data_IF_594055715475
#
_entry.id   IF_594055715475
#
_cell.length_a   1.000
_cell.length_b   1.000
_cell.length_c   1.000
_cell.angle_alpha   90.00
_cell.angle_beta   90.00
_cell.angle_gamma   90.00
#
_symmetry.space_group_name_H-M   'P 1'
#
loop_
_entity.id
_entity.type
_entity.pdbx_description
1 polymer ?
#
# COMPACT_ATOMS: atom_id res chain seq x y z
N UNK A 1 -12.23 -8.33 -6.61
CA UNK A 1 -11.24 -7.03 -7.01
C UNK A 1 -12.09 -6.01 -6.81
N UNK A 2 -13.33 -6.04 -7.39
CA UNK A 2 -13.90 -4.84 -6.56
C UNK A 2 -14.05 -4.86 -4.82
N UNK A 3 -14.27 -5.90 -3.70
CA UNK A 3 -13.80 -5.92 -2.69
C UNK A 3 -12.54 -5.45 -1.96
N UNK A 4 -11.50 -5.77 -3.38
CA UNK A 4 -9.81 -5.57 -2.40
C UNK A 4 -9.57 -4.09 -2.89
N UNK A 5 -10.28 -3.09 -3.94
CA UNK A 5 -10.48 -1.74 -4.07
C UNK A 5 -11.49 -1.03 -3.04
N UNK A 6 -12.30 -1.64 -2.47
CA UNK A 6 -13.01 -1.31 -1.11
C UNK A 6 -12.03 -1.19 0.06
N UNK A 7 -11.67 -2.48 0.55
CA UNK A 7 -10.71 -2.79 1.44
C UNK A 7 -9.56 -1.60 1.47
N UNK A 8 -8.79 -1.54 0.44
CA UNK A 8 -7.66 -0.90 0.38
C UNK A 8 -8.36 1.22 0.24
N UNK A 9 -9.19 1.31 -0.17
CA UNK A 9 -9.92 2.61 0.18
C UNK A 9 -9.89 2.58 1.38
N UNK A 10 -11.07 1.99 2.29
CA UNK A 10 -11.66 2.19 3.86
C UNK A 10 -9.67 2.58 4.46
N UNK A 11 -8.58 1.11 3.68
CA UNK A 11 -7.37 2.05 4.67
C UNK A 11 -6.87 3.26 4.27
N UNK A 12 -7.21 3.88 3.03
CA UNK A 12 -6.56 4.88 2.71
C UNK A 12 -7.29 6.57 3.18
N UNK A 13 -8.44 6.17 4.11
CA UNK A 13 -9.51 7.02 4.40
C UNK A 13 -8.84 7.05 5.90
N UNK A 14 -8.87 5.89 6.55
CA UNK A 14 -8.43 5.86 7.47
C UNK A 14 -7.16 6.54 7.88
N UNK A 15 -5.88 6.27 7.11
CA UNK A 15 -4.72 6.47 7.25
C UNK A 15 -4.76 8.39 6.75
N UNK A 16 -6.18 8.79 5.98
CA UNK A 16 -5.71 10.42 6.01
C UNK A 16 -6.58 10.93 6.86
N UNK A 17 -7.49 10.29 7.57
CA UNK A 17 -7.83 10.96 8.80
C UNK A 17 -7.21 11.03 10.40
N UNK A 18 -6.15 9.91 9.70
CA UNK A 18 -4.68 10.28 11.08
C UNK A 18 -4.23 11.82 10.98
N UNK A 19 -3.87 12.03 9.72
CA UNK A 19 -3.50 13.27 8.84
C UNK A 19 -3.93 14.44 9.46
N UNK A 20 -5.50 14.65 9.51
CA UNK A 20 -6.35 15.60 9.92
C UNK A 20 -6.58 15.67 11.50
N UNK A 21 -6.00 15.10 12.13
CA UNK A 21 -5.93 15.12 13.82
C UNK A 21 -5.03 16.13 14.29
N UNK A 22 -5.05 17.67 14.23
CA UNK A 22 -4.20 18.20 14.93
C UNK A 22 -5.02 19.65 15.51
N UNK A 23 -6.46 19.37 16.07
CA UNK A 23 -6.94 20.19 16.96
C UNK A 23 -7.77 20.14 18.38
N UNK A 24 -6.87 19.87 19.71
CA UNK A 24 -7.62 20.04 20.60
C UNK A 24 -7.62 21.87 20.72
N UNK A 25 -8.66 22.24 20.54
CA UNK A 25 -8.87 23.75 20.18
C UNK A 25 -8.67 24.56 21.61
N UNK A 26 -7.43 25.02 21.96
CA UNK A 26 -6.70 25.65 23.07
C UNK A 26 -7.74 26.65 23.58
N UNK A 27 -8.51 27.00 23.95
CA UNK A 27 -9.58 27.87 24.90
C UNK A 27 -9.96 27.10 26.20
N UNK A 28 -9.53 27.31 27.40
CA UNK A 28 -10.22 27.62 28.57
C UNK A 28 -10.34 26.59 29.22
N UNK A 29 -9.02 26.00 30.10
CA UNK A 29 -9.27 25.94 31.73
C UNK A 29 -10.76 24.93 32.03
N UNK A 30 -10.06 23.62 32.34
CA UNK A 30 -10.70 23.04 33.58
C UNK A 30 -9.83 21.71 34.31
N UNK A 31 -9.24 21.86 35.28
CA UNK A 31 -8.65 20.89 36.16
C UNK A 31 -8.95 19.48 35.75
N UNK A 32 -8.01 18.44 35.79
CA UNK A 32 -8.16 17.03 36.29
C UNK A 32 -9.29 16.29 35.88
N UNK A 33 -9.50 15.12 35.10
CA UNK A 33 -10.20 13.76 35.41
C UNK A 33 -9.41 13.03 34.47
N UNK A 34 -9.26 12.23 34.56
CA UNK A 34 -8.69 10.46 34.19
C UNK A 34 -9.67 10.36 32.64
N UNK A 35 -9.40 10.36 31.88
CA UNK A 35 -10.06 9.69 30.52
C UNK A 35 -9.06 9.44 29.40
N UNK A 36 -9.67 7.95 29.44
CA UNK A 36 -8.51 7.21 28.22
C UNK A 36 -8.65 7.73 26.54
N UNK A 37 -8.36 9.08 26.50
CA UNK A 37 -7.39 9.65 24.87
C UNK A 37 -6.56 9.26 24.63
N UNK A 38 -7.19 7.75 24.18
CA UNK A 38 -5.73 6.92 23.06
C UNK A 38 -5.27 7.62 22.25
N UNK A 39 -3.61 6.85 22.53
CA UNK A 39 -2.19 7.94 22.03
C UNK A 39 -2.71 8.10 21.26
N UNK A 40 -2.45 9.35 20.80
CA UNK A 40 -2.07 10.57 19.61
C UNK A 40 -0.39 10.02 19.55
N UNK A 41 -0.67 9.57 17.81
CA UNK A 41 0.50 9.34 17.14
C UNK A 41 1.48 10.36 17.07
N UNK A 42 2.78 9.93 17.65
CA UNK A 42 4.03 11.18 17.52
C UNK A 42 3.94 12.11 16.44
N UNK A 43 4.87 13.01 15.85
CA UNK A 43 5.24 13.52 14.84
C UNK A 43 6.17 12.51 13.71
N UNK A 44 7.02 11.69 14.53
CA UNK A 44 7.13 10.86 13.58
C UNK A 44 6.56 9.23 13.30
N UNK A 45 5.68 8.78 14.26
CA UNK A 45 4.65 7.73 13.67
C UNK A 45 3.32 8.62 12.53
N UNK A 46 3.14 10.06 12.90
CA UNK A 46 2.29 10.08 11.58
C UNK A 46 2.94 10.55 10.57
N UNK A 47 4.01 10.56 10.26
CA UNK A 47 4.68 10.43 9.00
C UNK A 47 4.83 8.95 8.84
N UNK A 48 5.20 7.98 9.23
CA UNK A 48 4.83 6.87 9.10
C UNK A 48 3.56 6.30 7.99
N UNK A 49 2.59 7.04 9.13
CA UNK A 49 0.71 6.60 8.95
C UNK A 49 1.16 7.48 6.94
N UNK A 50 1.76 9.04 7.29
CA UNK A 50 1.81 9.41 5.88
C UNK A 50 2.85 8.37 4.62
N UNK A 51 3.72 8.05 4.85
CA UNK A 51 4.25 7.06 3.88
C UNK A 51 3.15 6.00 3.62
N UNK A 52 2.28 5.11 3.94
CA UNK A 52 1.83 4.51 4.35
C UNK A 52 0.26 5.07 3.59
N UNK A 53 0.22 5.94 3.82
CA UNK A 53 -1.04 6.23 3.07
C UNK A 53 -0.53 6.42 1.38
N UNK A 54 0.69 7.14 0.93
CA UNK A 54 1.55 7.24 -0.25
C UNK A 54 0.97 6.16 -0.89
N UNK A 55 2.10 4.93 -0.17
CA UNK A 55 2.27 3.42 -0.93
C UNK A 55 0.53 2.97 -1.15
N UNK A 56 -0.36 3.22 -0.49
CA UNK A 56 -1.43 2.70 -0.36
C UNK A 56 -2.58 3.43 -1.53
N UNK A 57 -2.28 4.58 -1.96
CA UNK A 57 -3.21 5.48 -3.07
C UNK A 57 -2.22 5.23 -3.90
N UNK A 58 -0.84 4.82 -4.59
CA UNK A 58 0.32 4.18 -5.73
C UNK A 58 -0.42 3.22 -6.09
N UNK A 59 -0.61 2.01 -4.80
CA UNK A 59 -1.39 0.72 -5.24
C UNK A 59 -2.45 0.68 -5.39
N UNK A 60 -3.45 1.03 -5.10
CA UNK A 60 -5.24 1.26 -6.30
C UNK A 60 -5.10 2.24 -7.14
N UNK A 61 -3.62 3.01 -7.78
CA UNK A 61 -3.72 3.36 -8.89
C UNK A 61 -3.18 2.07 -10.03
N UNK A 62 -2.57 1.07 -9.16
CA UNK A 62 -1.65 -0.06 -9.89
C UNK A 62 -2.73 -1.18 -10.04
N UNK A 63 -3.83 -1.17 -9.13
CA UNK A 63 -4.87 -2.04 -9.30
C UNK A 63 -5.94 -1.64 -10.33
N UNK A 64 -6.31 -0.29 -10.42
CA UNK A 64 -7.04 0.41 -11.34
C UNK A 64 -6.45 0.37 -12.77
N UNK A 65 -4.67 0.53 -13.14
CA UNK A 65 -4.65 0.48 -14.17
C UNK A 65 -4.16 -0.95 -14.68
N UNK A 66 -4.49 -2.30 -13.61
CA UNK A 66 -4.45 -3.39 -13.98
C UNK A 66 -5.77 -4.00 -14.48
N UNK A 67 -6.97 -3.22 -13.89
CA UNK A 67 -8.17 -3.70 -14.38
C UNK A 67 -8.62 -2.97 -15.66
N UNK A 68 -7.84 -2.28 -15.83
CA UNK A 68 -7.95 -1.70 -17.78
C UNK A 68 -7.19 -2.76 -18.58
N UNK A 69 -6.01 -2.77 -18.39
CA UNK A 69 -5.20 -3.61 -18.84
C UNK A 69 -5.71 -5.56 -19.02
N UNK A 70 -6.89 -5.92 -18.35
CA UNK A 70 -7.47 -7.46 -18.06
C UNK A 70 -8.68 -7.13 -19.10
N UNK A 71 -9.43 -5.94 -18.60
CA UNK A 71 -10.54 -5.67 -19.89
C UNK A 71 -9.99 -5.32 -21.20
N UNK A 72 -8.63 -4.50 -21.56
CA UNK A 72 -7.93 -5.19 -22.90
C UNK A 72 -7.87 -6.29 -23.63
N UNK A 73 -7.05 -7.25 -22.55
CA UNK A 73 -6.75 -8.38 -22.93
C UNK A 73 -8.19 -9.44 -23.15
N UNK A 74 -9.29 -9.00 -22.54
CA UNK A 74 -10.71 -10.36 -22.46
C UNK A 74 -11.44 -9.51 -24.11
N UNK A 75 -10.68 -8.50 -24.32
CA UNK A 75 -11.59 -7.70 -25.69
C UNK A 75 -10.46 -8.51 -27.18
N UNK A 76 -9.60 -8.87 -26.31
CA UNK A 76 -8.58 -9.37 -27.29
C UNK A 76 -7.78 -10.51 -27.46
N UNK A 77 -9.17 -11.24 -26.77
CA UNK A 77 -9.41 -12.44 -26.96
C UNK A 77 -9.31 -12.93 -28.44
N UNK A 78 -8.61 -13.79 -29.01
CA UNK A 78 -8.56 -14.26 -30.11
C UNK A 78 -8.54 -16.13 -29.58
N UNK A 79 -9.66 -16.75 -30.19
CA UNK A 79 -9.86 -17.95 -29.70
C UNK A 79 -8.80 -19.37 -29.75
N UNK A 80 -7.79 -18.90 -30.19
CA UNK A 80 -6.78 -20.19 -30.18
C UNK A 80 -6.19 -20.39 -28.78
N UNK A 81 -5.52 -19.66 -28.04
CA UNK A 81 -5.08 -20.13 -26.97
C UNK A 81 -5.47 -19.43 -25.40
N UNK A 82 -7.17 -20.18 -25.29
CA UNK A 82 -7.61 -19.94 -24.32
C UNK A 82 -7.07 -20.47 -22.88
N UNK A 83 -5.99 -21.28 -22.76
CA UNK A 83 -5.74 -22.07 -21.44
C UNK A 83 -4.97 -21.22 -21.03
N UNK A 84 -3.51 -20.75 -21.66
CA UNK A 84 -2.57 -19.79 -21.01
C UNK A 84 -3.19 -18.51 -20.43
N UNK A 85 -4.37 -17.96 -21.38
CA UNK A 85 -4.77 -16.68 -20.61
C UNK A 85 -5.73 -16.86 -19.87
N UNK A 86 -6.27 -17.78 -19.51
CA UNK A 86 -7.09 -18.11 -18.04
C UNK A 86 -6.07 -18.31 -16.95
N UNK A 87 -5.16 -19.33 -17.43
CA UNK A 87 -4.12 -19.44 -15.97
C UNK A 87 -3.81 -17.78 -15.68
N UNK A 88 -3.14 -16.99 -16.36
CA UNK A 88 -2.46 -15.83 -16.29
C UNK A 88 -3.33 -14.65 -15.62
N UNK A 89 -5.07 -14.56 -15.82
CA UNK A 89 -5.97 -14.13 -15.70
C UNK A 89 -6.17 -14.59 -14.10
N UNK A 90 -5.95 -15.87 -13.83
CA UNK A 90 -6.40 -16.17 -12.34
C UNK A 90 -5.22 -16.27 -11.47
N UNK A 91 -3.89 -15.66 -11.98
CA UNK A 91 -2.36 -15.46 -11.47
C UNK A 91 -2.88 -14.49 -11.03
N UNK A 92 -2.88 -13.17 -11.95
CA UNK A 92 -3.17 -12.08 -11.48
C UNK A 92 -4.17 -11.33 -10.78
N UNK A 93 -5.49 -12.51 -10.80
CA UNK A 93 -6.39 -12.04 -9.38
C UNK A 93 -6.24 -12.23 -8.54
N UNK A 94 -5.25 -13.45 -7.85
CA UNK A 94 -4.45 -14.12 -6.86
C UNK A 94 -3.75 -12.88 -6.43
N UNK A 95 -2.48 -12.36 -7.38
CA UNK A 95 -1.96 -11.60 -6.98
C UNK A 95 -2.60 -10.18 -6.37
N UNK A 96 -3.44 -9.85 -6.93
CA UNK A 96 -4.65 -8.91 -6.15
C UNK A 96 -5.29 -8.90 -5.23
N UNK A 97 -5.57 -9.85 -5.18
CA UNK A 97 -6.25 -10.39 -3.43
C UNK A 97 -4.90 -10.56 -2.46
N UNK A 98 -3.86 -10.99 -2.42
CA UNK A 98 -2.97 -11.18 -1.78
C UNK A 98 -1.43 -9.58 -1.64
N UNK A 99 -1.87 -8.45 -2.66
CA UNK A 99 -1.83 -7.32 -2.18
C UNK A 99 -2.69 -6.36 -1.29
N UNK A 100 -3.84 -6.68 -1.41
CA UNK A 100 -5.70 -6.36 -0.97
C UNK A 100 -5.10 -6.75 0.71
N UNK A 101 -4.63 -7.64 0.83
CA UNK A 101 -4.43 -8.76 2.29
C UNK A 101 -3.37 -8.24 2.76
N UNK A 102 -2.10 -7.72 1.93
CA UNK A 102 -0.69 -6.79 2.33
C UNK A 102 -1.09 -5.75 2.73
N UNK A 103 -2.15 -5.07 2.17
CA UNK A 103 -2.37 -3.72 2.37
C UNK A 103 -3.17 -3.16 3.56
N UNK A 104 -4.21 -4.26 4.27
CA UNK A 104 -4.95 -4.34 4.86
C UNK A 104 -3.86 -4.17 6.51
N UNK A 105 -3.32 -5.50 6.31
CA UNK A 105 -2.09 -5.61 7.05
C UNK A 105 -1.32 -4.46 7.61
N UNK A 106 -1.20 -3.95 6.29
CA UNK A 106 0.10 -2.48 6.52
C UNK A 106 -0.49 -1.24 7.11
N UNK A 107 -2.33 -1.21 6.98
CA UNK A 107 -2.57 -0.38 7.53
C UNK A 107 -2.56 -0.58 8.77
N UNK A 108 -2.86 -1.58 9.60
CA UNK A 108 -3.19 -2.41 11.12
C UNK A 108 -1.78 -2.30 11.65
N UNK A 109 -0.32 -1.67 10.77
CA UNK A 109 0.61 -1.90 11.65
C UNK A 109 1.10 0.19 11.68
N UNK A 110 0.09 0.45 11.68
CA UNK A 110 0.38 2.30 11.89
C UNK A 110 -0.09 2.79 12.70
N UNK A 111 -0.56 1.94 13.47
CA UNK A 111 -1.84 2.22 14.99
C UNK A 111 -0.23 1.50 16.20
N UNK A 112 -0.47 2.42 16.99
CA UNK A 112 0.50 2.09 18.13
C UNK A 112 0.21 0.75 18.51
N UNK A 113 1.54 0.36 19.13
CA UNK A 113 2.99 0.52 18.91
C UNK A 113 3.03 0.43 17.27
N UNK A 114 4.00 0.57 16.22
CA UNK A 114 3.88 0.78 14.86
C UNK A 114 5.17 -0.69 14.94
N UNK A 115 4.82 -1.40 14.08
CA UNK A 115 5.08 -2.59 13.68
C UNK A 115 6.48 -2.13 12.70
N UNK A 116 7.34 -1.64 12.84
CA UNK A 116 8.39 -0.69 11.55
C UNK A 116 8.89 -1.89 10.91
N UNK A 117 9.25 -3.20 11.43
CA UNK A 117 9.85 -4.31 10.82
C UNK A 117 9.13 -5.43 10.32
N UNK A 118 7.73 -5.26 10.73
CA UNK A 118 6.42 -5.71 9.68
C UNK A 118 6.31 -5.15 8.98
N UNK A 119 5.98 -3.74 8.75
CA UNK A 119 5.84 -3.04 7.88
C UNK A 119 6.79 -3.21 6.73
N UNK A 120 7.88 -3.15 6.79
CA UNK A 120 8.93 -3.73 6.01
C UNK A 120 9.06 -5.52 5.11
N UNK A 121 8.44 -5.87 5.80
CA UNK A 121 8.37 -6.98 5.30
C UNK A 121 6.85 -7.40 4.02
N UNK A 122 5.92 -6.66 4.81
CA UNK A 122 4.86 -6.31 4.21
C UNK A 122 5.51 -5.60 2.88
N UNK A 123 5.94 -4.42 2.63
CA UNK A 123 6.53 -3.39 1.38
C UNK A 123 7.39 -4.75 0.88
N UNK A 124 8.08 -5.39 1.22
CA UNK A 124 8.97 -6.40 0.49
C UNK A 124 8.01 -7.39 -0.54
N UNK A 125 6.81 -7.82 -0.11
CA UNK A 125 5.75 -8.91 -0.32
C UNK A 125 4.92 -7.90 -1.30
N UNK A 126 4.47 -6.59 -1.16
CA UNK A 126 4.02 -5.81 -1.91
C UNK A 126 4.51 -5.73 -3.01
N UNK A 127 5.96 -5.25 -3.13
CA UNK A 127 6.85 -5.27 -4.20
C UNK A 127 6.97 -6.58 -5.30
N UNK A 128 7.28 -7.62 -4.16
CA UNK A 128 7.62 -8.57 -5.59
C UNK A 128 6.16 -8.97 -6.19
N UNK A 129 4.81 -9.31 -5.50
CA UNK A 129 3.09 -9.00 -5.90
C UNK A 129 3.41 -8.35 -7.32
N UNK A 130 3.83 -7.13 -7.26
CA UNK A 130 3.78 -6.16 -8.53
C UNK A 130 5.08 -6.67 -9.31
N UNK A 131 6.41 -6.81 -9.23
CA UNK A 131 7.27 -7.47 -10.28
C UNK A 131 6.48 -8.37 -10.67
N UNK A 132 5.66 -9.58 -10.25
CA UNK A 132 5.34 -10.98 -11.31
C UNK A 132 3.84 -9.63 -11.76
N UNK A 133 3.07 -9.12 -11.08
CA UNK A 133 1.78 -8.54 -12.59
C UNK A 133 2.14 -8.15 -13.26
N UNK A 134 3.34 -6.86 -13.47
CA UNK A 134 4.53 -6.27 -14.58
C UNK A 134 4.79 -8.11 -15.84
N UNK A 135 5.49 -8.94 -14.86
CA UNK A 135 5.77 -9.93 -15.78
C UNK A 135 4.60 -10.40 -16.36
N UNK A 136 3.64 -11.09 -16.15
CA UNK A 136 2.68 -11.48 -16.63
C UNK A 136 1.89 -10.39 -17.96
N UNK A 137 1.44 -8.63 -17.58
CA UNK A 137 0.69 -8.01 -18.15
C UNK A 137 1.74 -7.76 -19.18
N UNK A 138 3.43 -7.74 -19.09
CA UNK A 138 4.11 -7.54 -20.45
C UNK A 138 4.08 -8.64 -21.75
N UNK A 139 3.82 -9.95 -20.66
CA UNK A 139 3.57 -11.39 -21.80
C UNK A 139 2.18 -11.14 -22.72
N UNK A 140 1.39 -10.33 -22.63
CA UNK A 140 -0.07 -10.48 -23.31
C UNK A 140 -0.12 -9.39 -24.10
N UNK A 141 0.51 -8.19 -23.43
CA UNK A 141 0.38 -6.68 -24.01
C UNK A 141 1.14 -6.34 -25.19
N UNK A 142 1.44 -5.72 -25.98
CA UNK A 142 2.52 -4.97 -27.27
C UNK A 142 2.84 -3.87 -25.79
N UNK A 143 3.99 -3.43 -26.54
CA UNK A 143 4.73 -2.41 -25.82
C UNK A 143 3.87 -0.98 -24.96
N UNK A 144 3.33 -0.58 -26.04
CA UNK A 144 2.05 0.68 -25.95
C UNK A 144 0.97 0.86 -24.94
N UNK A 145 0.25 -0.76 -25.19
CA UNK A 145 -1.04 -0.78 -23.87
C UNK A 145 -0.77 -0.76 -22.79
N UNK A 146 0.75 -1.34 -22.44
CA UNK A 146 0.84 -1.76 -21.16
C UNK A 146 1.71 -0.28 -20.44
N UNK A 147 2.41 0.69 -21.34
CA UNK A 147 2.69 1.56 -20.60
C UNK A 147 2.40 2.35 -19.08
N UNK A 148 0.09 2.59 -19.36
CA UNK A 148 0.26 3.06 -18.15
C UNK A 148 0.22 2.27 -16.58
N UNK A 149 0.08 1.06 -17.24
CA UNK A 149 0.10 0.30 -15.84
C UNK A 149 1.67 0.16 -15.28
N UNK A 150 2.50 -0.31 -16.27
CA UNK A 150 4.09 -0.46 -16.09
C UNK A 150 4.39 1.11 -15.21
N UNK A 151 4.09 2.23 -15.59
CA UNK A 151 4.66 3.72 -15.21
C UNK A 151 3.85 3.21 -13.90
N UNK A 152 2.58 3.11 -13.48
CA UNK A 152 1.97 3.12 -11.92
C UNK A 152 2.87 1.78 -11.27
N UNK A 153 3.26 0.71 -11.95
CA UNK A 153 4.02 0.10 -10.83
C UNK A 153 5.49 0.26 -10.72
N UNK A 154 6.22 1.09 -11.57
CA UNK A 154 7.87 1.76 -10.81
C UNK A 154 7.54 2.91 -10.44
N UNK A 155 6.59 3.58 -10.48
CA UNK A 155 6.29 4.63 -9.71
C UNK A 155 5.88 3.85 -7.76
N UNK A 156 5.09 3.28 -7.50
CA UNK A 156 4.99 2.31 -6.48
C UNK A 156 6.12 1.64 -6.04
N UNK A 157 6.92 1.13 -6.61
CA UNK A 157 8.26 0.56 -6.10
C UNK A 157 9.43 1.55 -6.22
N UNK A 158 9.44 2.79 -6.62
CA UNK A 158 10.17 3.81 -5.48
C UNK A 158 9.26 4.72 -4.79
N UNK A 159 8.48 4.15 -4.44
CA UNK A 159 7.90 4.56 -3.16
C UNK A 159 7.92 3.61 -1.71
N UNK A 160 7.47 2.22 -2.70
CA UNK A 160 8.48 1.36 -1.89
C UNK A 160 9.80 1.62 -0.94
N UNK A 161 10.70 1.78 -2.17
CA UNK A 161 12.19 2.11 -1.74
C UNK A 161 12.43 3.06 -0.83
N UNK A 162 11.52 4.05 -0.80
CA UNK A 162 11.36 5.19 -0.29
C UNK A 162 11.43 4.83 1.10
N UNK A 163 9.97 4.74 1.22
CA UNK A 163 9.35 3.71 2.64
C UNK A 163 10.09 3.38 3.65
N UNK A 164 10.76 2.09 2.67
CA UNK A 164 12.13 1.18 3.27
C UNK A 164 13.20 1.69 3.87
N UNK A 165 13.61 2.35 3.50
CA UNK A 165 15.02 3.67 3.96
C UNK A 165 14.39 4.69 4.72
N UNK A 166 13.47 5.21 4.93
CA UNK A 166 13.22 6.23 5.84
C UNK A 166 12.87 5.01 6.98
N UNK A 167 12.13 3.84 7.38
CA UNK A 167 11.87 3.06 8.14
C UNK A 167 13.21 1.99 9.18
N UNK A 168 14.65 2.06 8.14
CA UNK A 168 15.23 1.90 8.25
C UNK A 168 16.23 3.07 9.58
N UNK A 169 16.33 3.88 8.75
CA UNK A 169 16.89 5.37 9.41
C UNK A 169 16.36 5.23 11.12
N UNK A 170 14.81 4.63 11.07
CA UNK A 170 14.44 5.41 12.65
C UNK A 170 15.06 3.70 13.03
N UNK A 171 14.89 2.83 12.63
CA UNK A 171 15.25 1.35 13.51
C UNK A 171 16.34 1.89 14.22
N UNK A 172 17.24 2.34 12.91
CA UNK A 172 18.70 2.50 13.78
C UNK A 172 18.91 3.38 14.77
N UNK A 173 18.00 4.42 14.77
CA UNK A 173 18.21 5.70 16.31
C UNK A 173 17.72 5.19 17.18
N UNK A 174 16.72 3.87 17.06
CA UNK A 174 16.03 3.30 18.51
C UNK A 174 17.04 2.96 19.24
N UNK A 175 18.13 1.85 18.21
CA UNK A 175 19.36 0.62 18.42
C UNK A 175 20.30 1.91 19.64
N UNK A 176 20.52 3.16 19.01
CA UNK A 176 21.13 4.11 19.46
C UNK A 176 21.02 4.92 21.01
N UNK A 177 19.40 4.75 21.21
CA UNK A 177 19.02 5.13 22.12
C UNK A 177 19.23 4.90 23.42
N UNK A 178 18.80 3.66 23.37
CA UNK A 178 18.89 2.17 24.24
C UNK A 178 19.99 1.62 24.64
N UNK A 179 21.50 2.60 24.58
CA UNK A 179 22.79 2.21 25.46
C UNK A 179 23.95 3.20 25.34
N UNK A 180 24.85 3.08 26.06
CA UNK A 180 24.89 2.40 27.51
C UNK A 180 24.53 3.68 28.47
#
# INVERSE_FOLDING_TARGET
MTQVVVSMKDVLREMKELRTSPEHDVSANSDEDDDDLGDDLSSEELEVAALVADVVSETLMVVKELIRAIVSMIKMENLEDKGEFVDSFERLLKLCQGTGDQIDELGACVYPPQELSLMKQILERINGNIGEMEADVKGFMNSSSSEAFLGTCRRLQSLIEHMETNLDTRTEAEVVSVGP
#
